data_IF_014795693081
#
_entry.id   IF_014795693081
#
_cell.length_a   1.000
_cell.length_b   1.000
_cell.length_c   1.000
_cell.angle_alpha   90.00
_cell.angle_beta   90.00
_cell.angle_gamma   90.00
#
_symmetry.space_group_name_H-M   'P 1'
#
loop_
_entity.id
_entity.type
_entity.pdbx_description
1 polymer ?
#
# COMPACT_ATOMS: atom_id res chain seq x y z
N UNK A 1 -13.82 -5.71 1.47
CA UNK A 1 -13.12 -4.83 2.04
C UNK A 1 -13.22 -3.45 0.93
N UNK A 2 -12.58 -2.44 1.33
CA UNK A 2 -12.72 -1.44 0.48
C UNK A 2 -12.28 -1.20 -0.87
N UNK A 3 -11.34 -2.13 -1.53
CA UNK A 3 -11.24 -2.55 -2.69
C UNK A 3 -12.10 -3.04 -3.62
N UNK A 4 -13.16 -3.86 -2.76
CA UNK A 4 -14.21 -4.24 -3.50
C UNK A 4 -15.04 -3.20 -3.69
N UNK A 5 -15.23 -2.52 -2.53
CA UNK A 5 -16.42 -1.42 -3.04
C UNK A 5 -16.41 -0.41 -3.98
N UNK A 6 -14.92 0.11 -3.95
CA UNK A 6 -14.25 0.99 -5.31
C UNK A 6 -14.58 -0.13 -6.75
N UNK A 7 -14.31 -0.88 -6.73
CA UNK A 7 -14.61 -2.08 -7.94
C UNK A 7 -15.96 -2.34 -8.22
N UNK A 8 -17.09 -2.66 -7.30
CA UNK A 8 -18.28 -2.43 -7.71
C UNK A 8 -19.11 -1.08 -7.72
N UNK A 9 -18.10 0.15 -7.30
CA UNK A 9 -18.41 1.23 -7.57
C UNK A 9 -18.53 1.49 -9.41
N UNK A 10 -17.42 0.89 -9.78
CA UNK A 10 -16.75 1.37 -10.77
C UNK A 10 -17.17 0.06 -12.15
N UNK A 11 -18.08 -0.56 -11.34
CA UNK A 11 -19.41 -1.53 -12.63
C UNK A 11 -18.47 -2.68 -12.98
N UNK A 12 -17.61 -3.10 -12.31
CA UNK A 12 -16.29 -4.17 -12.18
C UNK A 12 -16.68 -5.52 -11.94
N UNK A 13 -16.47 -6.50 -12.88
CA UNK A 13 -17.07 -7.55 -12.32
C UNK A 13 -16.07 -8.25 -11.53
N UNK A 14 -16.49 -8.85 -10.22
CA UNK A 14 -15.48 -8.59 -9.29
C UNK A 14 -15.78 -10.48 -8.88
N UNK A 15 -13.68 -11.07 -9.50
CA UNK A 15 -13.55 -12.01 -8.68
C UNK A 15 -12.75 -12.31 -7.56
N UNK A 16 -13.54 -12.92 -6.64
CA UNK A 16 -12.80 -12.70 -5.15
C UNK A 16 -11.55 -13.84 -5.20
N UNK A 17 -10.90 -12.82 -3.97
CA UNK A 17 -9.37 -13.72 -4.61
C UNK A 17 -8.75 -13.85 -3.05
N UNK A 18 -7.98 -14.71 -2.81
CA UNK A 18 -7.40 -14.99 -1.23
C UNK A 18 -6.27 -13.94 -0.63
N UNK A 19 -5.19 -13.10 -1.74
CA UNK A 19 -4.25 -12.40 -1.57
C UNK A 19 -3.87 -11.71 -2.67
N UNK A 20 -2.91 -10.72 -2.58
CA UNK A 20 -2.20 -10.29 -3.97
C UNK A 20 -1.60 -10.88 -4.89
N UNK A 21 -0.59 -12.15 -4.34
CA UNK A 21 0.22 -13.03 -5.26
C UNK A 21 -1.20 -13.90 -6.50
N UNK A 22 -2.57 -13.95 -5.86
CA UNK A 22 -3.26 -14.37 -6.72
C UNK A 22 -3.77 -13.61 -7.64
N UNK A 23 -4.70 -12.36 -7.28
CA UNK A 23 -4.65 -11.64 -7.70
C UNK A 23 -3.85 -11.17 -9.36
N UNK A 24 -2.56 -10.84 -8.88
CA UNK A 24 -1.57 -10.49 -9.41
C UNK A 24 -1.54 -12.17 -10.80
N UNK A 25 -1.29 -12.99 -10.71
CA UNK A 25 -1.35 -14.46 -11.47
C UNK A 25 -2.57 -14.45 -12.01
N UNK A 26 -3.84 -14.15 -11.81
CA UNK A 26 -5.01 -14.16 -12.93
C UNK A 26 -4.96 -12.95 -13.68
N UNK A 27 -4.30 -11.52 -13.57
CA UNK A 27 -3.78 -10.54 -14.71
C UNK A 27 -3.04 -11.98 -15.70
N UNK A 28 -1.91 -12.35 -14.93
CA UNK A 28 -0.81 -12.89 -15.64
C UNK A 28 -1.26 -13.56 -17.00
N UNK A 29 -2.55 -14.26 -16.30
CA UNK A 29 -2.93 -15.62 -16.48
C UNK A 29 -4.22 -15.20 -17.97
N UNK A 30 -4.59 -14.07 -17.88
CA UNK A 30 -5.33 -12.88 -18.71
C UNK A 30 -6.68 -13.49 -18.21
N UNK A 31 -7.02 -14.04 -16.83
CA UNK A 31 -8.28 -14.26 -16.20
C UNK A 31 -8.65 -13.11 -15.52
N UNK A 32 -8.58 -12.04 -15.35
CA UNK A 32 -8.61 -11.22 -15.19
C UNK A 32 -7.28 -10.03 -15.71
N UNK A 33 -8.50 -8.74 -15.51
CA UNK A 33 -8.10 -7.39 -16.05
C UNK A 33 -7.52 -6.58 -15.49
N UNK A 34 -7.50 -6.19 -14.02
CA UNK A 34 -6.85 -5.87 -13.04
C UNK A 34 -7.26 -6.14 -11.76
N UNK A 35 -6.02 -5.31 -10.92
CA UNK A 35 -6.42 -5.59 -9.82
C UNK A 35 -6.02 -4.49 -8.92
N UNK A 36 -7.02 -4.12 -7.98
CA UNK A 36 -6.75 -3.11 -6.76
C UNK A 36 -5.88 -3.88 -5.30
N UNK A 37 -4.95 -3.24 -4.98
CA UNK A 37 -4.29 -3.49 -3.83
C UNK A 37 -3.42 -2.35 -3.63
N UNK A 38 -2.79 -2.15 -2.32
CA UNK A 38 -1.91 -1.10 -1.44
C UNK A 38 -1.12 -0.91 -1.98
N UNK A 39 -0.51 0.05 -2.77
CA UNK A 39 0.53 0.98 -3.58
C UNK A 39 1.75 0.17 -3.14
N UNK A 40 2.42 0.31 -1.67
CA UNK A 40 3.45 -0.34 -1.29
C UNK A 40 3.72 -1.75 -1.76
N UNK A 41 2.87 -2.47 -1.14
CA UNK A 41 2.96 -4.01 -1.71
C UNK A 41 2.76 -4.32 -3.32
N UNK A 42 2.27 -3.47 -3.86
CA UNK A 42 2.80 -3.37 -5.66
C UNK A 42 4.04 -3.11 -5.80
N UNK A 43 4.57 -1.91 -5.23
CA UNK A 43 5.91 -1.04 -5.43
C UNK A 43 6.93 -2.05 -5.45
N UNK A 44 6.80 -2.99 -4.19
CA UNK A 44 7.98 -3.83 -3.61
C UNK A 44 7.46 -5.34 -4.48
N UNK A 45 6.29 -5.83 -4.80
CA UNK A 45 6.69 -6.70 -5.79
C UNK A 45 7.24 -6.62 -7.21
N UNK A 46 6.78 -5.51 -7.96
CA UNK A 46 6.96 -4.82 -9.18
C UNK A 46 8.86 -4.94 -9.59
N UNK A 47 9.43 -4.21 -8.29
CA UNK A 47 10.97 -3.85 -8.05
C UNK A 47 11.49 -5.22 -7.48
N UNK A 48 11.08 -6.07 -7.32
CA UNK A 48 11.18 -7.60 -7.37
C UNK A 48 11.36 -8.55 -8.26
N UNK A 49 10.45 -8.10 -9.35
CA UNK A 49 9.73 -9.27 -10.42
C UNK A 49 9.68 -8.07 -11.74
N UNK A 50 10.69 -7.44 -12.11
CA UNK A 50 10.84 -6.13 -13.30
C UNK A 50 10.57 -7.14 -14.69
N UNK A 51 10.32 -8.45 -14.38
CA UNK A 51 9.52 -9.26 -15.99
C UNK A 51 8.29 -9.42 -16.10
N UNK A 52 7.68 -9.18 -14.81
CA UNK A 52 6.47 -9.70 -14.30
C UNK A 52 5.09 -9.42 -15.37
N UNK A 53 5.64 -8.75 -16.30
CA UNK A 53 4.88 -7.99 -17.39
C UNK A 53 3.26 -6.96 -16.54
N UNK A 54 3.58 -6.73 -15.18
CA UNK A 54 2.73 -5.46 -14.95
C UNK A 54 3.25 -4.20 -14.60
N UNK A 55 2.36 -3.52 -14.68
CA UNK A 55 2.84 -1.76 -14.33
C UNK A 55 1.28 -1.63 -13.41
N UNK A 56 1.68 -1.18 -12.31
CA UNK A 56 0.44 0.55 -11.95
C UNK A 56 0.03 1.30 -12.76
N UNK A 57 -1.18 0.84 -13.08
CA UNK A 57 -2.48 2.18 -14.30
C UNK A 57 -2.85 3.17 -13.24
N UNK A 58 -3.18 3.14 -12.40
CA UNK A 58 -4.08 3.86 -11.72
C UNK A 58 -3.48 4.09 -9.88
N UNK A 59 -2.83 5.32 -9.28
CA UNK A 59 -2.69 5.50 -7.98
C UNK A 59 -3.82 6.44 -7.34
N UNK A 60 -4.22 6.31 -6.34
CA UNK A 60 -5.67 7.05 -5.88
C UNK A 60 -4.84 8.47 -5.33
N UNK A 61 -5.66 9.75 -5.92
CA UNK A 61 -4.84 11.11 -5.05
C UNK A 61 -4.62 10.97 -4.15
N UNK A 62 -3.73 12.06 -3.50
CA UNK A 62 -2.92 12.41 -2.59
C UNK A 62 -3.85 12.64 -1.11
N UNK A 63 -4.96 13.48 -1.29
CA UNK A 63 -6.22 13.91 -0.62
C UNK A 63 -6.99 12.03 0.25
N UNK A 64 -7.13 11.08 -1.39
CA UNK A 64 -8.01 10.00 -0.46
C UNK A 64 -6.86 8.94 -0.40
N UNK A 65 -5.71 8.80 -0.23
CA UNK A 65 -5.24 7.62 0.43
C UNK A 65 -5.34 7.86 1.74
N UNK A 66 -4.85 6.66 2.07
CA UNK A 66 -5.57 6.09 4.25
C UNK A 66 -3.63 5.79 4.62
N UNK A 67 -3.53 6.27 5.19
CA UNK A 67 -2.03 6.22 6.16
C UNK A 67 -2.33 4.68 6.99
N UNK A 68 -1.04 4.32 7.26
CA UNK A 68 -0.99 3.25 8.29
C UNK A 68 -0.94 3.68 9.56
N UNK A 69 -1.84 2.62 10.36
CA UNK A 69 -1.95 3.52 11.62
C UNK A 69 -1.39 2.33 12.31
N UNK A 70 -0.33 2.86 13.88
CA UNK A 70 -0.92 1.48 14.80
C UNK A 70 -2.11 1.16 15.29
N UNK A 71 -1.93 -0.10 15.94
CA UNK A 71 -3.19 -0.47 16.83
C UNK A 71 -1.86 -0.88 18.09
N UNK A 72 -3.33 -0.21 19.75
CA UNK A 72 -2.53 -1.12 20.91
C UNK A 72 -3.97 -0.94 21.16
N UNK A 73 -3.65 -1.88 22.48
CA UNK A 73 -4.85 -2.58 23.31
C UNK A 73 -5.23 -0.61 24.22
N UNK A 74 -6.22 -0.70 24.65
CA UNK A 74 -6.65 0.59 25.24
C UNK A 74 -6.08 0.47 26.60
N UNK A 75 -5.79 1.76 26.90
CA UNK A 75 -4.69 1.83 28.19
C UNK A 75 -3.01 1.71 28.47
N UNK A 76 -2.58 2.15 26.83
CA UNK A 76 -1.35 1.76 26.46
C UNK A 76 -0.74 3.43 25.99
N UNK A 77 -1.40 4.25 26.66
CA UNK A 77 -1.35 5.66 26.23
C UNK A 77 0.04 6.16 25.92
N UNK A 78 0.63 5.82 27.14
CA UNK A 78 1.88 5.99 27.26
C UNK A 78 3.04 5.80 26.39
N UNK A 79 2.98 4.15 26.03
CA UNK A 79 3.61 3.52 24.89
C UNK A 79 3.43 4.29 23.28
N UNK A 80 1.99 4.48 22.95
CA UNK A 80 1.34 5.16 22.33
C UNK A 80 2.21 6.53 22.46
N UNK A 81 2.25 7.47 22.96
CA UNK A 81 3.00 8.73 23.17
C UNK A 81 4.65 8.82 22.44
N UNK A 82 5.01 7.74 23.43
CA UNK A 82 6.71 6.92 22.91
C UNK A 82 6.61 7.18 21.73
N UNK A 83 6.35 6.52 21.16
CA UNK A 83 6.16 5.61 19.25
C UNK A 83 5.64 7.07 18.71
N UNK A 84 4.20 7.34 19.38
CA UNK A 84 4.31 8.74 18.36
C UNK A 84 5.84 10.28 17.99
N UNK A 85 6.30 10.15 19.25
CA UNK A 85 7.57 10.99 19.25
C UNK A 85 8.48 10.80 18.69
N UNK A 86 8.78 8.94 18.62
CA UNK A 86 9.93 8.79 17.98
C UNK A 86 9.58 8.82 16.13
N UNK A 87 8.51 9.01 15.91
CA UNK A 87 7.83 8.75 14.34
C UNK A 87 7.91 10.16 14.04
N UNK A 88 7.55 11.70 14.96
CA UNK A 88 7.64 12.91 14.43
C UNK A 88 9.43 12.87 14.10
N UNK A 89 10.37 12.44 15.27
CA UNK A 89 11.33 13.00 15.27
C UNK A 89 12.30 12.34 14.04
N UNK A 90 11.86 10.76 13.69
CA UNK A 90 12.49 10.38 12.64
C UNK A 90 11.73 10.55 11.21
N UNK A 91 10.84 11.72 11.67
CA UNK A 91 9.83 12.07 9.87
C UNK A 91 11.17 13.64 9.68
N UNK A 92 11.44 14.22 10.95
CA UNK A 92 12.11 15.36 10.76
C UNK A 92 13.73 15.15 10.59
N UNK A 93 14.57 14.31 11.39
CA UNK A 93 16.11 13.78 10.68
C UNK A 93 16.30 13.01 9.52
N UNK A 94 14.99 13.06 8.66
CA UNK A 94 14.80 12.71 7.07
C UNK A 94 15.07 10.99 6.82
N UNK A 95 15.18 10.39 8.40
CA UNK A 95 15.15 8.96 8.41
C UNK A 95 13.91 8.46 7.37
N UNK A 96 12.22 8.94 8.19
CA UNK A 96 11.76 8.06 6.80
C UNK A 96 11.41 7.98 5.58
N UNK A 97 11.91 9.60 5.06
CA UNK A 97 12.27 9.81 3.49
C UNK A 97 13.51 8.46 3.22
N UNK A 98 14.71 8.72 3.97
CA UNK A 98 15.40 7.66 3.55
C UNK A 98 15.01 6.23 3.09
N UNK A 99 14.41 5.71 4.31
CA UNK A 99 13.93 4.37 4.06
C UNK A 99 13.16 4.27 3.06
N UNK A 100 12.12 4.99 3.17
CA UNK A 100 10.82 5.45 1.91
C UNK A 100 11.59 4.91 0.12
N UNK A 101 12.63 6.14 0.34
CA UNK A 101 13.63 6.05 -0.76
C UNK A 101 14.26 4.85 -1.39
N UNK A 102 14.94 3.76 -0.19
CA UNK A 102 15.59 3.09 -0.10
C UNK A 102 14.99 1.72 -0.38
N UNK A 103 13.77 1.50 0.29
CA UNK A 103 13.06 0.48 -0.19
C UNK A 103 11.91 0.41 -1.41
N UNK A 104 11.51 1.48 -1.49
CA UNK A 104 9.94 1.70 -2.37
C UNK A 104 10.48 3.03 -4.02
N UNK A 105 11.42 3.46 -3.81
CA UNK A 105 11.98 4.31 -4.58
C UNK A 105 11.56 6.02 -5.06
N UNK A 106 11.02 5.77 -3.44
CA UNK A 106 10.06 7.04 -3.14
C UNK A 106 10.12 7.86 -2.13
N UNK A 107 9.64 8.65 -1.44
CA UNK A 107 9.47 8.98 0.07
C UNK A 107 8.19 8.77 0.14
N UNK A 108 7.72 8.08 1.11
CA UNK A 108 6.49 7.25 1.59
C UNK A 108 6.02 8.24 2.74
N UNK A 109 6.70 9.19 3.77
CA UNK A 109 6.67 9.64 5.20
C UNK A 109 5.52 10.63 4.79
N UNK A 110 5.03 11.06 3.37
CA UNK A 110 4.28 12.47 2.96
C UNK A 110 3.11 12.23 2.20
N UNK A 111 2.45 12.55 2.09
CA UNK A 111 0.93 12.23 1.38
C UNK A 111 1.32 12.59 -0.23
#
# INVERSE_FOLDING_TARGET
SNYGELATKLQAEIVPIDGMAQGLLLIQQKRAELTFNDSLALLDYLKKNPDAGLKTAWEAPADEKLGAGLIANKGNDEALAKISAAIVELREDGTLKKLGEQFFGKDISVK
#
